data_IF_087781072357
#
_entry.id   IF_087781072357
#
_cell.length_a   1.000
_cell.length_b   1.000
_cell.length_c   1.000
_cell.angle_alpha   90.00
_cell.angle_beta   90.00
_cell.angle_gamma   90.00
#
_symmetry.space_group_name_H-M   'P 1'
#
loop_
_entity.id
_entity.type
_entity.pdbx_description
1 polymer ?
#
# COMPACT_ATOMS: atom_id res chain seq x y z
N UNK A 1 -26.96 5.76 -7.27
CA UNK A 1 -26.20 4.47 -7.96
C UNK A 1 -25.04 4.78 -7.75
N UNK A 2 -24.36 3.57 -7.67
CA UNK A 2 -22.80 3.58 -7.86
C UNK A 2 -22.94 3.40 -9.19
N UNK A 3 -22.28 4.40 -10.61
CA UNK A 3 -22.09 4.29 -11.71
C UNK A 3 -20.90 2.91 -11.78
N UNK A 4 -21.57 2.09 -11.48
CA UNK A 4 -20.73 0.70 -12.20
C UNK A 4 -20.73 0.81 -13.55
N UNK A 5 -19.49 0.15 -14.13
CA UNK A 5 -19.84 0.37 -16.13
C UNK A 5 -20.37 -1.20 -16.13
N UNK A 6 -21.80 -1.29 -16.55
CA UNK A 6 -22.27 -2.45 -16.42
C UNK A 6 -22.00 -3.33 -17.49
N UNK A 7 -21.13 -2.74 -18.57
CA UNK A 7 -20.58 -3.19 -19.71
C UNK A 7 -19.20 -4.31 -19.31
N UNK A 8 -18.70 -3.67 -18.38
CA UNK A 8 -17.33 -4.48 -17.36
C UNK A 8 -17.96 -5.86 -16.57
N UNK A 9 -18.89 -5.52 -16.21
CA UNK A 9 -19.31 -6.87 -15.23
C UNK A 9 -19.80 -7.61 -15.97
N UNK A 10 -20.75 -7.07 -17.63
CA UNK A 10 -21.28 -8.19 -17.96
C UNK A 10 -19.81 -8.78 -18.96
N UNK A 11 -19.04 -8.28 -19.13
CA UNK A 11 -17.65 -8.90 -19.82
C UNK A 11 -17.16 -10.16 -18.88
N UNK A 12 -16.80 -9.36 -17.55
CA UNK A 12 -16.51 -10.72 -16.53
C UNK A 12 -17.09 -11.43 -16.19
N UNK A 13 -18.54 -11.52 -16.47
CA UNK A 13 -19.77 -12.31 -16.12
C UNK A 13 -19.07 -13.63 -17.63
N UNK A 14 -19.28 -13.58 -18.31
CA UNK A 14 -18.93 -13.86 -19.58
C UNK A 14 -17.57 -14.48 -19.43
N UNK A 15 -16.42 -14.46 -18.64
CA UNK A 15 -14.88 -14.92 -18.47
C UNK A 15 -15.04 -15.98 -17.52
N UNK A 16 -16.21 -15.51 -16.15
CA UNK A 16 -16.23 -16.32 -15.49
C UNK A 16 -16.79 -17.48 -15.84
N UNK A 17 -17.79 -16.93 -16.76
CA UNK A 17 -19.00 -18.77 -16.67
C UNK A 17 -18.17 -19.62 -17.96
N UNK A 18 -17.53 -18.74 -19.55
CA UNK A 18 -17.31 -19.82 -20.68
C UNK A 18 -16.36 -20.47 -21.04
N UNK A 19 -14.54 -20.30 -20.12
CA UNK A 19 -13.45 -20.39 -20.21
C UNK A 19 -13.21 -19.96 -21.53
N UNK A 20 -13.53 -18.48 -21.76
CA UNK A 20 -12.80 -17.63 -22.74
C UNK A 20 -13.41 -17.73 -23.72
N UNK A 21 -14.01 -19.42 -24.40
CA UNK A 21 -14.09 -19.43 -25.83
C UNK A 21 -16.00 -19.99 -26.47
N UNK A 22 -16.66 -19.93 -25.22
CA UNK A 22 -18.05 -20.35 -25.43
C UNK A 22 -18.89 -19.23 -25.46
N UNK A 23 -20.03 -19.83 -26.42
CA UNK A 23 -21.66 -19.04 -26.31
C UNK A 23 -21.85 -19.32 -24.81
N UNK A 24 -22.31 -18.20 -24.17
CA UNK A 24 -23.17 -17.98 -23.13
C UNK A 24 -24.47 -17.57 -23.07
N UNK A 25 -25.47 -18.23 -21.78
CA UNK A 25 -26.79 -17.45 -22.16
C UNK A 25 -26.78 -16.54 -20.96
N UNK A 26 -26.75 -15.11 -21.11
CA UNK A 26 -26.96 -14.32 -20.39
C UNK A 26 -28.70 -14.19 -19.82
N UNK A 27 -29.44 -14.81 -19.44
CA UNK A 27 -30.76 -14.23 -19.34
C UNK A 27 -30.67 -13.89 -18.12
N UNK A 28 -30.03 -14.21 -16.99
CA UNK A 28 -30.03 -13.87 -15.41
C UNK A 28 -29.78 -12.58 -15.43
N UNK A 29 -28.32 -12.45 -16.22
CA UNK A 29 -27.63 -11.38 -16.65
C UNK A 29 -28.42 -10.19 -16.46
N UNK A 30 -28.95 -10.01 -17.60
CA UNK A 30 -30.48 -9.23 -18.34
C UNK A 30 -31.34 -9.22 -17.46
N UNK A 31 -32.14 -9.92 -16.57
CA UNK A 31 -32.91 -9.34 -16.11
C UNK A 31 -32.93 -9.09 -14.32
N UNK A 32 -31.21 -9.48 -13.92
CA UNK A 32 -30.99 -8.89 -13.15
C UNK A 32 -30.48 -7.34 -12.86
N UNK A 33 -30.25 -7.07 -13.60
CA UNK A 33 -29.87 -5.34 -14.58
C UNK A 33 -30.59 -4.51 -14.88
N UNK A 34 -31.53 -5.15 -15.56
CA UNK A 34 -32.87 -4.17 -16.39
C UNK A 34 -34.32 -5.01 -15.96
N UNK A 35 -34.39 -3.94 -14.80
CA UNK A 35 -35.50 -4.56 -14.16
C UNK A 35 -37.39 -4.46 -14.94
N UNK A 36 -38.65 -4.40 -14.44
CA UNK A 36 -39.21 -4.60 -15.49
C UNK A 36 -39.75 -3.22 -15.78
N UNK A 37 -40.18 -2.77 -16.72
CA UNK A 37 -41.08 -1.62 -16.68
C UNK A 37 -41.99 -1.67 -17.58
N UNK A 38 -43.27 -0.49 -17.11
CA UNK A 38 -45.06 -1.16 -17.96
C UNK A 38 -44.75 -1.39 -19.05
N UNK A 39 -44.31 -0.55 -19.54
CA UNK A 39 -44.18 0.09 -21.34
C UNK A 39 -43.33 -1.30 -22.26
N UNK A 40 -42.63 -1.88 -21.26
CA UNK A 40 -41.47 -2.84 -21.81
C UNK A 40 -40.16 -1.96 -22.42
N UNK A 41 -40.52 -0.76 -22.05
CA UNK A 41 -38.88 0.12 -21.64
C UNK A 41 -37.26 -0.47 -21.49
N UNK A 42 -37.34 -1.00 -20.85
CA UNK A 42 -36.27 -2.36 -20.37
C UNK A 42 -35.92 -3.14 -21.58
N UNK A 43 -36.67 -3.39 -22.36
CA UNK A 43 -36.56 -4.24 -24.06
C UNK A 43 -35.58 -3.50 -24.77
N UNK A 44 -35.51 -1.90 -25.13
CA UNK A 44 -35.22 -0.98 -25.57
C UNK A 44 -33.73 -1.00 -25.29
N UNK A 45 -33.84 -0.68 -23.73
CA UNK A 45 -32.46 -0.24 -22.82
C UNK A 45 -31.74 -1.62 -23.52
N UNK A 46 -31.48 -3.13 -22.99
CA UNK A 46 -31.27 -4.60 -23.09
C UNK A 46 -30.82 -4.52 -24.77
N UNK A 47 -31.54 -4.18 -25.32
CA UNK A 47 -30.90 -4.14 -26.92
C UNK A 47 -30.04 -3.17 -27.21
N UNK A 48 -30.55 -1.87 -26.75
CA UNK A 48 -28.76 -0.90 -26.67
C UNK A 48 -28.08 -1.39 -26.32
N UNK A 49 -28.19 -1.71 -25.59
CA UNK A 49 -26.68 -2.16 -24.60
C UNK A 49 -25.60 -3.65 -25.53
N UNK A 50 -27.17 -4.23 -25.61
CA UNK A 50 -26.13 -5.67 -26.28
C UNK A 50 -25.77 -5.16 -27.81
N UNK A 51 -26.58 -3.91 -28.38
CA UNK A 51 -25.88 -3.74 -29.61
C UNK A 51 -24.42 -2.46 -29.58
N UNK A 52 -24.51 -1.68 -28.37
CA UNK A 52 -23.02 -1.40 -28.16
C UNK A 52 -22.25 -2.21 -28.04
N UNK A 53 -22.48 -3.47 -27.39
CA UNK A 53 -21.50 -3.99 -27.23
C UNK A 53 -21.00 -5.18 -28.51
N UNK A 54 -21.86 -5.12 -29.33
CA UNK A 54 -21.55 -5.80 -30.42
C UNK A 54 -20.80 -4.99 -31.56
N UNK A 55 -21.33 -3.87 -31.63
CA UNK A 55 -20.53 -2.86 -32.37
C UNK A 55 -19.42 -2.29 -32.16
N UNK A 56 -19.10 -2.40 -30.81
CA UNK A 56 -17.49 -1.74 -30.34
C UNK A 56 -16.86 -3.28 -30.15
N UNK A 57 -17.22 -4.34 -30.81
CA UNK A 57 -16.38 -5.83 -31.27
C UNK A 57 -16.23 -6.41 -29.62
N UNK A 58 -17.01 -6.15 -28.58
CA UNK A 58 -16.32 -6.55 -27.23
C UNK A 58 -17.37 -8.14 -26.93
N UNK A 59 -18.39 -8.62 -27.82
CA UNK A 59 -19.18 -10.12 -27.95
C UNK A 59 -19.58 -9.81 -29.40
N UNK A 60 -19.84 -11.17 -29.56
CA UNK A 60 -20.54 -11.87 -30.37
C UNK A 60 -22.14 -11.96 -29.97
N UNK A 61 -22.39 -11.89 -30.75
CA UNK A 61 -24.71 -12.24 -30.72
C UNK A 61 -24.67 -13.25 -31.33
N UNK A 62 -25.17 -14.62 -31.06
CA UNK A 62 -25.73 -16.10 -31.24
C UNK A 62 -27.79 -15.68 -31.47
N UNK A 63 -28.02 -15.05 -30.24
CA UNK A 63 -29.89 -14.98 -30.25
C UNK A 63 -29.74 -14.02 -29.29
N UNK A 64 -31.09 -13.52 -29.32
CA UNK A 64 -31.91 -12.52 -28.73
C UNK A 64 -32.82 -12.37 -28.55
N UNK A 65 -33.20 -13.55 -28.01
CA UNK A 65 -35.06 -13.58 -28.07
C UNK A 65 -35.68 -12.71 -27.20
N UNK A 66 -36.72 -12.25 -26.85
CA UNK A 66 -37.90 -11.54 -26.40
C UNK A 66 -37.01 -10.15 -26.26
N UNK A 67 -36.18 -9.65 -26.90
CA UNK A 67 -35.20 -8.30 -27.04
C UNK A 67 -35.51 -7.85 -28.11
N UNK A 68 -35.41 -8.39 -29.21
CA UNK A 68 -35.07 -7.59 -30.94
C UNK A 68 -36.58 -7.87 -31.03
N UNK A 69 -37.44 -8.67 -30.93
CA UNK A 69 -38.91 -9.51 -31.21
C UNK A 69 -39.64 -9.38 -30.11
N UNK A 70 -40.70 -8.29 -29.67
CA UNK A 70 -41.09 -8.56 -28.37
C UNK A 70 -42.00 -9.03 -28.13
N UNK A 71 -42.46 -9.42 -29.51
CA UNK A 71 -44.21 -9.77 -29.92
C UNK A 71 -43.82 -10.85 -30.97
N UNK A 72 -44.08 -12.40 -30.45
CA UNK A 72 -44.27 -13.67 -31.37
C UNK A 72 -46.01 -13.90 -31.36
N UNK A 73 -46.22 -14.13 -32.74
CA UNK A 73 -47.47 -14.96 -33.30
C UNK A 73 -48.44 -13.91 -32.63
N UNK A 74 -48.61 -12.52 -32.19
CA UNK A 74 -49.22 -11.42 -31.87
C UNK A 74 -49.37 -11.27 -29.94
N UNK A 75 -48.83 -12.72 -29.37
CA UNK A 75 -47.95 -12.70 -28.29
C UNK A 75 -46.93 -11.63 -27.68
N UNK A 76 -47.40 -11.12 -26.83
CA UNK A 76 -45.99 -10.82 -26.22
C UNK A 76 -44.99 -11.56 -25.45
N UNK A 77 -43.99 -11.80 -26.04
CA UNK A 77 -42.60 -12.82 -24.91
C UNK A 77 -42.84 -11.99 -23.55
N UNK A 78 -42.85 -13.24 -22.91
CA UNK A 78 -43.33 -13.44 -21.35
C UNK A 78 -41.76 -13.01 -20.98
N UNK A 79 -41.66 -12.53 -19.54
CA UNK A 79 -39.97 -12.07 -18.96
C UNK A 79 -39.14 -13.02 -19.14
N UNK A 80 -40.00 -13.82 -18.00
CA UNK A 80 -38.85 -15.18 -18.34
C UNK A 80 -38.59 -15.84 -19.65
N UNK A 81 -38.79 -15.49 -20.62
CA UNK A 81 -38.14 -16.26 -22.21
C UNK A 81 -37.19 -15.37 -22.62
N UNK A 82 -37.13 -14.15 -22.07
CA UNK A 82 -36.17 -13.38 -22.38
C UNK A 82 -34.88 -13.89 -22.17
N UNK A 83 -33.86 -14.10 -23.56
CA UNK A 83 -32.64 -14.38 -23.32
C UNK A 83 -31.82 -13.91 -24.25
N UNK A 84 -30.32 -13.99 -23.97
CA UNK A 84 -29.56 -13.78 -25.05
C UNK A 84 -28.32 -14.85 -24.81
N UNK A 85 -27.81 -15.33 -26.13
CA UNK A 85 -27.13 -16.08 -25.97
C UNK A 85 -25.49 -14.93 -27.25
N UNK A 86 -24.51 -15.01 -26.08
CA UNK A 86 -23.42 -14.57 -26.66
C UNK A 86 -22.28 -14.82 -25.95
N UNK A 87 -21.21 -14.56 -26.89
CA UNK A 87 -19.81 -14.77 -26.68
C UNK A 87 -18.70 -13.57 -26.65
N UNK A 88 -17.90 -13.71 -25.56
CA UNK A 88 -16.93 -12.75 -25.53
C UNK A 88 -15.90 -12.76 -26.78
N UNK A 89 -15.52 -11.78 -27.20
CA UNK A 89 -13.81 -11.22 -28.07
C UNK A 89 -12.86 -11.01 -27.49
N UNK A 90 -11.66 -11.20 -28.26
CA UNK A 90 -10.71 -10.71 -27.64
C UNK A 90 -10.78 -9.11 -27.25
N UNK A 91 -11.30 -8.75 -27.88
CA UNK A 91 -11.20 -6.86 -27.77
C UNK A 91 -11.87 -6.79 -26.21
N UNK A 92 -13.06 -7.66 -26.03
CA UNK A 92 -13.68 -7.52 -24.91
C UNK A 92 -12.75 -7.85 -23.68
N UNK A 93 -12.02 -9.35 -24.02
CA UNK A 93 -11.36 -9.47 -22.92
C UNK A 93 -10.21 -8.81 -22.52
N UNK A 94 -9.35 -7.97 -23.43
CA UNK A 94 -8.45 -6.64 -23.26
C UNK A 94 -9.07 -5.25 -22.56
N UNK A 95 -10.35 -5.56 -22.73
CA UNK A 95 -10.89 -3.79 -21.69
C UNK A 95 -11.38 -4.41 -20.21
N UNK A 96 -11.44 -5.77 -20.06
CA UNK A 96 -11.61 -6.40 -18.38
C UNK A 96 -10.23 -6.11 -18.50
N UNK A 97 -9.06 -6.74 -18.46
CA UNK A 97 -7.52 -6.59 -18.47
C UNK A 97 -7.11 -5.71 -18.27
N UNK A 98 -7.89 -4.22 -19.03
CA UNK A 98 -6.68 -2.86 -19.11
C UNK A 98 -7.81 -2.10 -17.47
N UNK A 99 -8.83 -2.49 -17.53
CA UNK A 99 -9.78 -2.07 -16.09
C UNK A 99 -9.41 -2.75 -14.68
N UNK A 100 -9.01 -3.87 -14.55
CA UNK A 100 -8.10 -4.54 -13.76
C UNK A 100 -6.47 -4.38 -13.48
N UNK A 101 -6.06 -4.09 -14.41
CA UNK A 101 -4.56 -3.61 -14.47
C UNK A 101 -4.91 -1.75 -13.58
N UNK A 102 -5.97 -0.80 -14.44
CA UNK A 102 -6.26 0.29 -14.03
C UNK A 102 -6.36 0.68 -12.53
N UNK A 103 -7.13 -0.30 -12.25
CA UNK A 103 -8.02 -0.79 -10.40
C UNK A 103 -6.20 -1.14 -9.96
N UNK A 104 -5.24 -1.76 -10.54
CA UNK A 104 -4.59 -2.36 -9.55
C UNK A 104 -3.54 -0.46 -9.66
N UNK A 105 -3.25 -0.36 -10.40
CA UNK A 105 -2.42 1.03 -11.14
C UNK A 105 -2.67 2.24 -10.04
N UNK A 106 -4.09 2.65 -10.29
CA UNK A 106 -4.92 3.39 -8.77
C UNK A 106 -4.53 2.53 -7.48
N UNK A 107 -4.63 1.44 -7.24
CA UNK A 107 -4.10 0.79 -5.77
C UNK A 107 -2.79 0.73 -5.56
N UNK A 108 -1.76 0.90 -6.65
CA UNK A 108 -0.50 0.60 -6.83
C UNK A 108 0.04 2.31 -6.53
N UNK A 109 -0.36 2.70 -7.47
CA UNK A 109 -0.12 4.60 -6.49
C UNK A 109 -0.30 5.17 -5.19
N UNK A 110 -1.66 4.05 -4.84
CA UNK A 110 -1.37 4.83 -3.51
C UNK A 110 -0.49 4.35 -2.37
N UNK A 111 -0.32 2.19 -2.66
CA UNK A 111 0.88 1.92 -1.99
C UNK A 111 2.16 2.50 -1.99
N UNK A 112 2.41 2.91 -3.34
CA UNK A 112 3.46 2.94 -3.50
C UNK A 112 3.47 4.52 -2.81
N UNK A 113 2.60 5.42 -2.57
CA UNK A 113 2.84 6.84 -2.11
C UNK A 113 2.85 6.67 -0.60
N UNK A 114 2.01 5.55 0.09
CA UNK A 114 2.23 5.20 1.94
C UNK A 114 3.49 4.75 1.42
N UNK A 115 4.40 3.64 1.19
CA UNK A 115 5.43 3.20 1.09
C UNK A 115 6.73 4.41 1.35
N UNK A 116 6.46 5.11 0.03
CA UNK A 116 7.41 5.94 -0.20
C UNK A 116 7.26 7.39 0.85
N UNK A 117 6.08 7.39 1.81
CA UNK A 117 6.15 8.31 2.98
C UNK A 117 7.03 7.52 4.00
N UNK A 118 6.81 6.18 4.15
CA UNK A 118 7.25 5.40 5.41
C UNK A 118 8.51 5.54 5.68
N UNK A 119 9.33 5.98 4.06
CA UNK A 119 10.87 5.66 4.12
C UNK A 119 10.85 7.22 4.44
N UNK A 120 10.91 7.63 4.12
CA UNK A 120 11.29 9.50 4.02
C UNK A 120 10.72 9.63 5.65
N UNK A 121 9.70 9.20 6.65
CA UNK A 121 9.93 9.06 8.23
C UNK A 121 11.01 8.27 8.72
N UNK A 122 11.26 7.16 8.02
CA UNK A 122 12.55 6.30 8.71
C UNK A 122 14.15 6.56 8.33
N UNK A 123 14.17 7.24 7.03
CA UNK A 123 15.35 8.06 6.77
C UNK A 123 15.37 9.44 8.06
N UNK A 124 14.20 10.45 8.68
CA UNK A 124 14.36 11.49 9.20
C UNK A 124 14.76 11.17 10.77
N UNK A 125 14.11 9.83 11.15
CA UNK A 125 14.37 9.29 12.35
C UNK A 125 16.11 8.89 12.35
N UNK A 126 15.87 8.17 11.74
CA UNK A 126 17.69 7.81 11.89
C UNK A 126 18.63 8.44 11.18
N UNK A 127 18.67 9.65 10.72
CA UNK A 127 19.19 11.09 10.85
C UNK A 127 19.32 11.59 12.51
N UNK A 128 17.64 11.86 13.14
CA UNK A 128 17.87 12.35 14.72
C UNK A 128 18.58 11.27 15.45
N UNK A 129 18.50 9.84 15.48
CA UNK A 129 19.34 9.04 16.14
C UNK A 129 20.44 9.06 16.23
N UNK A 130 21.25 9.58 14.80
CA UNK A 130 22.05 9.54 14.55
C UNK A 130 23.31 10.76 15.37
N UNK A 131 22.57 11.98 15.33
CA UNK A 131 22.76 13.26 15.78
C UNK A 131 22.99 13.09 17.37
N UNK A 132 21.79 12.28 17.83
CA UNK A 132 21.89 12.21 19.29
C UNK A 132 22.87 11.06 19.63
N UNK A 133 23.41 9.83 19.18
CA UNK A 133 24.68 9.23 19.12
C UNK A 133 25.90 10.05 19.57
N UNK A 134 25.81 10.91 18.22
CA UNK A 134 27.34 11.57 18.35
C UNK A 134 27.42 12.79 18.79
N UNK A 135 26.16 13.19 19.44
CA UNK A 135 26.48 14.15 20.87
C UNK A 135 26.68 13.19 21.70
N UNK A 136 25.94 12.38 22.33
CA UNK A 136 26.53 11.64 23.75
C UNK A 136 27.89 10.67 23.46
N UNK A 137 28.20 10.66 22.30
CA UNK A 137 30.03 10.00 22.62
C UNK A 137 30.75 11.29 22.48
N UNK A 138 30.42 12.66 21.99
CA UNK A 138 31.37 13.65 21.98
C UNK A 138 31.08 14.21 23.55
N UNK A 139 30.34 14.07 24.40
CA UNK A 139 29.75 14.25 25.45
C UNK A 139 30.69 13.35 26.66
N UNK A 140 30.46 12.20 26.34
CA UNK A 140 31.16 11.52 26.65
C UNK A 140 32.59 11.35 27.12
N UNK A 141 33.79 11.73 25.08
CA UNK A 141 34.48 11.92 25.46
C UNK A 141 35.19 12.88 26.38
N UNK A 142 34.29 14.30 26.66
CA UNK A 142 34.97 15.08 27.57
C UNK A 142 34.91 14.86 28.51
N UNK A 143 33.67 14.27 29.79
CA UNK A 143 33.82 13.44 30.66
C UNK A 143 35.03 12.48 30.49
N UNK A 144 35.19 11.72 30.30
CA UNK A 144 36.73 10.63 29.81
C UNK A 144 37.93 12.01 30.57
N UNK A 145 38.54 12.84 29.35
CA UNK A 145 39.30 13.88 29.64
C UNK A 145 38.93 14.35 31.10
N UNK A 146 38.34 15.08 31.33
CA UNK A 146 37.70 15.66 32.25
C UNK A 146 38.09 14.68 33.63
N UNK A 147 37.94 13.51 33.57
CA UNK A 147 38.24 12.48 34.71
C UNK A 147 39.84 12.12 34.82
N UNK A 148 40.74 12.26 33.63
CA UNK A 148 41.34 11.62 33.60
C UNK A 148 42.54 13.02 34.33
N UNK A 149 42.35 14.01 33.99
CA UNK A 149 42.63 15.12 34.72
C UNK A 149 42.64 15.19 36.07
N UNK A 150 41.45 15.00 36.69
CA UNK A 150 40.92 14.78 38.12
C UNK A 150 41.72 13.25 38.57
N UNK A 151 41.76 12.71 37.86
CA UNK A 151 42.65 11.56 38.85
C UNK A 151 44.31 11.99 39.08
N UNK A 152 44.66 12.62 37.56
CA UNK A 152 45.90 13.09 37.63
C UNK A 152 46.40 14.13 38.93
N UNK A 153 45.25 15.40 38.81
CA UNK A 153 45.10 16.17 40.14
C UNK A 153 45.32 15.31 41.71
N UNK A 154 44.44 14.76 41.80
CA UNK A 154 44.32 13.86 42.85
C UNK A 154 45.59 13.15 43.42
N UNK A 155 46.35 12.52 42.32
CA UNK A 155 47.55 11.28 42.54
C UNK A 155 48.62 12.93 42.72
N UNK A 156 48.65 13.95 42.01
CA UNK A 156 49.85 14.46 42.65
C UNK A 156 49.72 15.43 44.29
N UNK A 157 48.30 15.53 44.50
CA UNK A 157 47.82 16.48 46.03
C UNK A 157 47.92 15.16 46.95
N UNK A 158 47.55 13.90 46.56
CA UNK A 158 48.13 12.45 47.25
C UNK A 158 49.72 12.73 47.95
N UNK A 159 50.57 12.99 47.20
CA UNK A 159 52.30 13.06 46.77
C UNK A 159 52.32 14.07 47.45
N UNK A 160 51.72 15.35 47.19
CA UNK A 160 52.43 16.78 48.44
C UNK A 160 51.89 16.23 49.75
N UNK A 161 50.81 15.72 49.83
CA UNK A 161 50.15 15.33 50.97
C UNK A 161 51.37 14.23 52.17
N UNK A 162 51.81 13.36 50.75
CA UNK A 162 52.66 12.74 51.62
C UNK A 162 54.27 13.40 51.98
N UNK A 163 54.80 13.86 51.55
CA UNK A 163 55.99 14.88 51.15
C UNK A 163 55.95 15.59 52.43
N UNK A 164 54.38 16.41 52.57
CA UNK A 164 54.03 17.03 53.93
C UNK A 164 54.63 16.30 55.25
N UNK A 165 54.14 15.37 54.69
CA UNK A 165 53.51 14.29 56.30
C UNK A 165 55.12 13.82 56.57
N UNK A 166 56.13 13.39 55.81
CA UNK A 166 57.49 13.36 55.34
C UNK A 166 58.46 14.31 56.57
N UNK A 167 57.88 15.45 55.96
CA UNK A 167 59.01 17.20 56.26
C UNK A 167 58.66 16.98 57.63
N UNK A 168 56.79 16.60 58.01
CA UNK A 168 56.76 17.13 59.52
C UNK A 168 57.00 15.77 60.65
N UNK A 169 57.01 15.16 59.99
CA UNK A 169 58.03 13.67 60.97
C UNK A 169 59.19 13.96 61.03
N UNK A 170 60.09 14.97 60.14
CA UNK A 170 61.52 15.03 60.42
C UNK A 170 61.79 16.06 61.32
N UNK A 171 60.93 17.19 61.00
CA UNK A 171 61.24 18.45 61.66
C UNK A 171 60.24 18.22 62.88
N UNK A 172 59.84 17.27 63.61
CA UNK A 172 59.34 16.30 64.83
C UNK A 172 60.23 15.58 65.22
N UNK A 173 60.85 14.96 64.68
CA UNK A 173 62.05 14.23 64.85
C UNK A 173 63.14 14.47 65.46
N UNK A 174 63.44 15.90 65.32
CA UNK A 174 64.50 16.62 65.78
C UNK A 174 65.48 15.63 66.82
N UNK A 175 66.69 15.68 65.64
CA UNK A 175 68.41 14.71 66.37
C UNK A 175 69.02 15.44 65.09
N UNK A 176 69.52 16.62 66.32
CA UNK A 176 70.72 17.06 65.64
C UNK A 176 71.68 15.69 65.86
N UNK A 177 72.67 15.57 64.40
CA UNK A 177 74.03 14.64 64.89
C UNK A 177 74.79 15.63 63.90
N UNK A 178 75.14 16.57 64.56
CA UNK A 178 76.26 16.82 64.74
C UNK A 178 77.43 16.10 65.27
N UNK A 179 78.62 15.82 64.56
CA UNK A 179 80.12 14.98 65.20
C UNK A 179 80.57 14.63 64.26
N UNK A 180 81.73 14.98 63.08
CA UNK A 180 83.12 14.69 63.81
C UNK A 180 84.00 14.42 62.47
N UNK A 181 84.91 14.35 62.01
CA UNK A 181 85.79 15.46 61.81
C UNK A 181 86.64 15.63 60.64
#
# INVERSE_FOLDING_TARGET
>A
MKSKLLHIELLKFLIEKSNFFGFVEIKSFLLDNFPEESDLRERRKMKDFLKFLSLEEYVEIQSKRGIWIIVEAGIKVAREDVSAIIKIKPKGVNLVEQNELNRYSKNGIILSSILGLSTLFLAIYSIIITHNISKLENINSELNKENTVLKATNSIIKLQLTNKKIETVKDSSGIEKKVIK
#
